data_IF_944831559845
#
_entry.id   IF_944831559845
#
_cell.length_a   1.000
_cell.length_b   1.000
_cell.length_c   1.000
_cell.angle_alpha   90.00
_cell.angle_beta   90.00
_cell.angle_gamma   90.00
#
_symmetry.space_group_name_H-M   'P 1'
#
loop_
_entity.id
_entity.type
_entity.pdbx_description
1 polymer ?
#
# COMPACT_ATOMS: atom_id res chain seq x y z
N UNK A 1 1.73 -6.51 -1.90
CA UNK A 1 0.42 -6.10 -2.81
C UNK A 1 0.60 -4.52 -2.74
N UNK A 2 0.10 -3.69 -3.55
CA UNK A 2 0.18 -2.19 -3.82
C UNK A 2 -1.38 -2.06 -3.65
N UNK A 3 -1.48 -0.85 -2.63
CA UNK A 3 -2.71 -0.90 -2.01
C UNK A 3 -3.21 0.67 -1.96
N UNK A 4 -4.75 1.21 -2.64
CA UNK A 4 -5.05 2.20 -2.61
C UNK A 4 -6.16 2.52 -1.73
N UNK A 5 -6.76 3.62 -1.38
CA UNK A 5 -7.03 4.46 -0.41
C UNK A 5 -8.37 3.57 -0.40
N UNK A 6 -9.22 3.40 -1.23
CA UNK A 6 -11.12 3.00 -1.41
C UNK A 6 -10.47 1.63 -0.70
N UNK A 7 -9.51 1.02 -0.74
CA UNK A 7 -9.78 -0.62 -0.28
C UNK A 7 -9.76 -0.44 1.75
N UNK A 8 -9.42 0.46 2.31
CA UNK A 8 -9.76 0.85 3.90
C UNK A 8 -11.20 1.46 3.47
N UNK A 9 -11.23 2.56 2.71
CA UNK A 9 -12.74 3.49 2.52
C UNK A 9 -14.23 2.04 2.56
N UNK A 10 -13.65 1.24 1.57
CA UNK A 10 -14.85 -0.30 1.44
C UNK A 10 -14.72 -0.79 2.44
N UNK A 11 -13.83 -0.68 3.58
CA UNK A 11 -13.92 -1.99 4.73
C UNK A 11 -13.19 -3.07 4.33
N UNK A 12 -12.37 -3.15 3.43
CA UNK A 12 -11.84 -4.19 2.50
C UNK A 12 -10.43 -4.90 3.34
N UNK A 13 -9.96 -4.40 4.67
CA UNK A 13 -8.99 -4.41 5.09
C UNK A 13 -8.74 -6.05 5.72
N UNK A 14 -10.03 -6.58 6.49
CA UNK A 14 -9.81 -7.69 6.88
C UNK A 14 -9.45 -9.08 5.32
N UNK A 15 -10.28 -8.39 4.51
CA UNK A 15 -9.74 -9.08 3.45
C UNK A 15 -8.25 -9.22 3.18
N UNK A 16 -7.44 -8.76 3.27
CA UNK A 16 -6.24 -8.30 3.22
C UNK A 16 -5.20 -8.62 4.11
N UNK A 17 -5.63 -8.08 5.58
CA UNK A 17 -5.60 -9.53 6.82
C UNK A 17 -5.33 -10.66 6.89
N UNK A 18 -6.47 -11.23 6.47
CA UNK A 18 -6.44 -12.44 6.23
C UNK A 18 -5.62 -13.38 4.77
N UNK A 19 -5.43 -12.80 4.08
CA UNK A 19 -4.28 -12.63 3.07
C UNK A 19 -3.04 -13.18 3.56
N UNK A 20 -2.63 -12.20 4.35
CA UNK A 20 -1.44 -11.63 4.73
C UNK A 20 -1.45 -12.43 5.89
N UNK A 21 -2.00 -13.45 7.09
CA UNK A 21 -2.13 -14.20 8.20
C UNK A 21 -1.70 -15.61 7.52
N UNK A 22 -2.60 -16.09 6.28
CA UNK A 22 -2.22 -17.45 5.23
C UNK A 22 -0.88 -17.57 4.48
N UNK A 23 0.16 -16.53 4.73
CA UNK A 23 1.58 -16.05 4.15
C UNK A 23 1.02 -16.06 2.41
N UNK A 24 -0.12 -15.61 2.00
CA UNK A 24 -0.32 -15.51 0.90
C UNK A 24 0.23 -13.89 0.34
N UNK A 25 0.24 -13.00 0.75
CA UNK A 25 0.46 -11.64 0.85
C UNK A 25 1.85 -11.57 1.59
N UNK A 26 2.76 -11.38 1.20
CA UNK A 26 3.98 -11.21 2.00
C UNK A 26 5.00 -10.09 2.05
N UNK A 27 4.53 -9.00 1.55
CA UNK A 27 4.56 -7.81 1.40
C UNK A 27 3.69 -6.79 0.76
N UNK A 28 3.48 -5.57 1.69
CA UNK A 28 2.90 -3.92 1.18
C UNK A 28 3.80 -3.15 0.72
N UNK A 29 2.66 -2.32 -0.30
CA UNK A 29 2.87 -0.95 -0.58
C UNK A 29 1.99 -0.23 -0.31
N UNK A 30 1.93 1.27 0.11
CA UNK A 30 0.75 2.36 0.35
C UNK A 30 0.79 3.45 -0.19
N UNK A 31 0.12 4.04 -0.54
CA UNK A 31 0.16 5.59 -1.02
C UNK A 31 -0.51 5.90 0.20
N UNK A 32 0.32 7.56 0.90
CA UNK A 32 -0.39 8.47 1.99
C UNK A 32 -1.63 8.38 2.28
N UNK A 33 -2.51 8.75 2.02
CA UNK A 33 -4.32 8.57 2.10
C UNK A 33 -4.55 6.87 2.37
N UNK A 34 -4.00 5.79 1.62
CA UNK A 34 -4.36 4.89 2.42
C UNK A 34 -3.83 4.30 3.62
N UNK A 35 -2.80 4.89 3.96
CA UNK A 35 -1.81 4.94 5.51
C UNK A 35 -2.82 5.48 6.48
N UNK A 36 -3.10 6.83 5.59
CA UNK A 36 -3.82 7.43 6.72
C UNK A 36 -5.23 7.28 7.44
N UNK A 37 -5.83 6.22 6.34
CA UNK A 37 -7.05 5.52 6.40
C UNK A 37 -7.34 4.58 7.91
N UNK A 38 -6.04 3.66 6.89
CA UNK A 38 -5.79 2.52 7.65
C UNK A 38 -5.39 3.01 9.62
N UNK A 39 -4.74 4.40 9.90
CA UNK A 39 -4.33 4.96 11.23
C UNK A 39 -5.74 5.26 11.59
N UNK A 40 -6.69 6.04 10.79
CA UNK A 40 -7.42 6.26 10.91
C UNK A 40 -8.88 5.30 11.93
N UNK A 41 -8.91 4.28 10.87
CA UNK A 41 -9.66 2.88 11.21
C UNK A 41 -9.22 2.76 12.50
N UNK A 42 -7.55 1.72 12.55
CA UNK A 42 -7.06 1.43 14.00
C UNK A 42 -7.77 2.52 15.34
N UNK A 43 -7.76 3.69 15.31
CA UNK A 43 -8.08 4.60 16.09
C UNK A 43 -9.18 4.88 16.49
N UNK A 44 -10.02 5.07 15.33
CA UNK A 44 -11.46 5.32 15.88
C UNK A 44 -12.37 4.86 15.22
N UNK A 45 -12.21 3.59 15.09
CA UNK A 45 -13.32 2.54 14.24
C UNK A 45 -13.48 3.45 12.64
N UNK A 46 -13.33 4.74 11.83
CA UNK A 46 -14.39 4.92 11.23
C UNK A 46 -12.79 6.19 10.71
N UNK A 47 -13.38 6.34 8.70
CA UNK A 47 -12.55 7.33 8.23
C UNK A 47 -13.13 8.94 8.52
N UNK A 48 -12.38 9.62 8.70
CA UNK A 48 -13.04 11.41 8.99
C UNK A 48 -13.46 11.76 7.88
N UNK A 49 -14.02 11.56 6.90
CA UNK A 49 -13.63 12.71 6.12
C UNK A 49 -14.60 12.67 5.02
N UNK A 50 -15.99 13.45 5.57
CA UNK A 50 -16.59 13.96 4.15
C UNK A 50 -15.79 15.13 3.61
N UNK A 51 -15.30 15.13 2.64
CA UNK A 51 -14.59 16.18 2.09
C UNK A 51 -15.27 17.02 1.23
N UNK A 52 -16.24 16.94 1.15
CA UNK A 52 -17.68 18.08 0.59
C UNK A 52 -18.05 19.00 2.17
N UNK A 53 -18.12 18.26 2.99
CA UNK A 53 -18.59 19.07 4.18
C UNK A 53 -17.42 19.92 5.08
N UNK A 54 -16.47 19.00 4.84
CA UNK A 54 -14.75 19.61 5.55
C UNK A 54 -14.00 20.88 4.65
N UNK A 55 -14.65 20.48 3.00
CA UNK A 55 -14.02 22.13 2.55
C UNK A 55 -14.85 23.07 2.84
N UNK A 56 -15.83 22.68 3.00
CA UNK A 56 -17.45 24.47 3.02
C UNK A 56 -17.06 24.29 4.53
N UNK A 57 -16.19 24.09 5.45
CA UNK A 57 -16.05 24.61 6.83
C UNK A 57 -14.63 24.55 7.43
N UNK A 58 -13.78 24.50 6.12
CA UNK A 58 -12.47 24.74 6.50
C UNK A 58 -11.43 23.85 7.56
N UNK A 59 -12.43 22.70 7.51
CA UNK A 59 -11.83 21.64 8.91
C UNK A 59 -11.14 20.58 8.09
N UNK A 60 -10.84 20.49 6.51
CA UNK A 60 -10.40 19.09 5.72
C UNK A 60 -9.52 19.30 6.02
N UNK A 61 -8.86 17.91 6.37
CA UNK A 61 -7.42 17.49 6.73
C UNK A 61 -6.80 17.96 7.92
N UNK A 62 -7.60 18.58 8.67
CA UNK A 62 -7.04 19.56 9.89
C UNK A 62 -7.13 18.20 11.22
N UNK A 63 -7.25 17.06 11.04
CA UNK A 63 -7.31 16.44 12.40
C UNK A 63 -5.66 16.18 12.94
N UNK A 64 -5.89 16.68 13.79
CA UNK A 64 -4.47 17.04 14.76
C UNK A 64 -3.90 15.61 15.19
N UNK A 65 -4.94 14.68 15.72
CA UNK A 65 -4.40 13.41 15.95
C UNK A 65 -3.60 12.34 15.30
N UNK A 66 -4.22 12.49 13.79
CA UNK A 66 -4.06 12.28 13.03
C UNK A 66 -2.53 12.25 12.00
N UNK A 67 -1.87 13.49 12.42
CA UNK A 67 -1.18 14.40 11.92
C UNK A 67 0.21 14.68 12.83
N UNK A 68 -0.42 14.59 14.42
CA UNK A 68 0.67 13.89 15.38
C UNK A 68 1.34 12.53 15.13
N UNK A 69 0.47 11.66 14.92
CA UNK A 69 0.48 10.19 14.28
C UNK A 69 1.79 10.14 13.56
N UNK A 70 1.66 10.50 12.19
CA UNK A 70 2.50 10.43 11.14
C UNK A 70 3.60 11.46 11.61
N UNK A 71 3.71 12.78 12.25
CA UNK A 71 5.19 13.11 12.58
C UNK A 71 6.10 12.56 13.35
N UNK A 72 5.03 11.40 13.92
CA UNK A 72 6.20 11.12 15.36
C UNK A 72 6.71 9.50 14.49
N UNK A 73 5.71 9.04 13.45
CA UNK A 73 5.86 7.82 12.67
C UNK A 73 7.14 7.82 11.68
N UNK A 74 7.22 9.46 11.26
CA UNK A 74 8.25 10.06 10.18
C UNK A 74 9.70 9.94 11.10
N UNK A 75 9.65 10.81 12.07
CA UNK A 75 10.64 10.86 13.26
C UNK A 75 11.23 9.50 13.45
N UNK A 76 10.48 8.05 13.79
CA UNK A 76 10.76 6.84 13.53
C UNK A 76 11.22 6.05 12.38
N UNK A 77 10.56 6.62 11.48
CA UNK A 77 10.70 6.40 10.18
C UNK A 77 11.89 6.42 9.34
N UNK A 78 12.37 7.84 9.75
CA UNK A 78 13.37 8.18 8.99
C UNK A 78 15.01 8.26 9.48
N UNK A 79 14.76 7.21 10.74
CA UNK A 79 16.21 6.30 11.89
C UNK A 79 16.34 5.14 11.07
N UNK A 80 15.73 4.73 9.91
CA UNK A 80 15.92 3.50 9.30
C UNK A 80 14.56 2.28 8.91
N UNK A 81 13.89 2.62 9.79
CA UNK A 81 12.06 1.65 9.91
C UNK A 81 11.86 1.86 8.37
N UNK A 82 11.71 2.91 7.95
CA UNK A 82 10.67 3.63 7.03
C UNK A 82 9.02 3.72 7.86
N UNK A 83 8.56 4.55 7.02
CA UNK A 83 7.40 5.08 7.40
C UNK A 83 6.30 4.24 7.85
N UNK A 84 5.66 2.70 6.91
CA UNK A 84 4.93 1.97 7.06
C UNK A 84 5.00 1.24 8.25
N UNK A 85 6.55 0.95 8.10
CA UNK A 85 6.64 0.03 9.48
C UNK A 85 6.58 0.85 10.93
N UNK A 86 6.50 2.17 10.85
CA UNK A 86 6.86 3.13 12.34
C UNK A 86 6.00 3.62 12.32
N UNK A 87 4.51 3.38 11.49
CA UNK A 87 2.62 3.60 11.79
C UNK A 87 2.27 2.03 12.28
N UNK A 88 2.82 1.48 11.43
CA UNK A 88 2.25 -0.17 12.42
C UNK A 88 2.68 0.10 13.73
N UNK A 89 3.55 -0.02 13.96
CA UNK A 89 4.74 -0.11 15.64
C UNK A 89 3.82 0.95 16.18
N UNK A 90 3.65 2.07 16.14
CA UNK A 90 3.02 3.12 16.52
C UNK A 90 1.62 3.03 16.63
N UNK A 91 0.55 2.19 15.78
CA UNK A 91 -0.75 1.94 16.05
C UNK A 91 -0.78 0.97 17.23
N UNK A 92 0.26 -0.48 17.26
CA UNK A 92 0.26 -1.55 18.05
C UNK A 92 0.57 -0.96 19.36
N UNK A 93 1.83 -0.09 19.63
CA UNK A 93 1.61 0.67 20.99
C UNK A 93 1.00 1.10 21.53
N UNK A 94 0.04 2.43 20.75
CA UNK A 94 -0.80 3.01 21.38
C UNK A 94 -2.38 2.40 21.78
N UNK A 95 -2.05 0.73 21.61
CA UNK A 95 -3.11 -0.09 21.96
C UNK A 95 -4.11 0.31 21.17
N UNK A 96 -4.40 0.81 20.22
CA UNK A 96 -5.77 1.56 19.41
C UNK A 96 -6.23 0.27 19.13
N UNK A 97 -7.84 0.63 19.49
CA UNK A 97 -8.89 0.07 20.53
C UNK A 97 -9.91 -1.24 18.85
N UNK A 98 -9.16 -0.07 17.89
CA UNK A 98 -9.61 -1.16 16.53
C UNK A 98 -8.62 -1.69 15.77
N UNK A 99 -7.24 -1.60 16.59
CA UNK A 99 -6.10 -1.98 15.56
C UNK A 99 -6.28 -3.53 14.72
N UNK A 100 -6.92 -4.32 15.50
CA UNK A 100 -7.44 -5.50 14.67
C UNK A 100 -7.83 -5.60 12.78
N UNK A 101 -8.08 -4.11 12.61
CA UNK A 101 -8.56 -4.09 11.64
C UNK A 101 -7.80 -3.13 10.55
N UNK A 102 -6.48 -2.75 10.78
CA UNK A 102 -5.46 -1.90 10.34
C UNK A 102 -4.68 -3.11 10.01
N UNK A 103 -4.40 -2.76 8.56
CA UNK A 103 -3.35 -3.42 7.85
C UNK A 103 -1.96 -3.17 8.19
N UNK A 104 -1.50 -1.80 8.53
CA UNK A 104 -0.22 -2.13 8.97
C UNK A 104 0.14 -2.17 10.13
N UNK A 105 -1.19 -2.04 11.61
CA UNK A 105 -0.92 -2.83 12.58
C UNK A 105 -0.62 -4.33 12.22
N UNK A 106 -1.29 -5.24 11.19
CA UNK A 106 -1.20 -6.21 10.97
C UNK A 106 0.54 -6.67 10.38
N UNK A 107 0.58 -6.26 9.78
CA UNK A 107 1.98 -5.64 9.09
C UNK A 107 3.08 -5.72 9.80
N UNK A 108 3.22 -5.03 11.22
CA UNK A 108 3.70 -5.49 12.17
C UNK A 108 4.23 -6.20 12.77
N UNK A 109 2.81 -6.49 13.51
CA UNK A 109 2.54 -7.54 14.29
C UNK A 109 2.93 -9.36 13.49
N UNK A 110 2.73 -9.14 12.34
CA UNK A 110 3.36 -10.41 11.46
C UNK A 110 4.44 -10.40 10.88
N UNK A 111 5.54 -9.13 11.47
CA UNK A 111 6.33 -8.75 10.82
C UNK A 111 6.90 -8.84 9.53
N UNK A 112 5.71 -8.54 8.70
CA UNK A 112 5.78 -8.21 7.36
C UNK A 112 6.38 -7.28 6.56
N UNK A 113 7.10 -6.80 5.49
CA UNK A 113 6.97 -5.35 5.05
C UNK A 113 6.17 -4.79 4.59
N UNK A 114 6.03 -3.58 5.17
CA UNK A 114 4.82 -2.53 5.06
C UNK A 114 5.43 -1.38 4.31
N UNK A 115 5.26 -0.89 3.39
CA UNK A 115 5.70 0.62 2.92
C UNK A 115 5.12 1.96 2.40
N UNK A 116 5.21 2.78 2.99
CA UNK A 116 4.67 4.22 2.73
C UNK A 116 5.06 4.87 1.58
N UNK A 117 4.62 5.33 0.68
CA UNK A 117 5.64 6.37 -0.53
C UNK A 117 4.18 7.44 -0.53
N UNK A 118 4.74 8.62 0.19
CA UNK A 118 4.07 9.46 0.69
C UNK A 118 4.05 10.74 -0.57
N UNK A 119 2.74 11.23 -1.18
CA UNK A 119 3.40 12.29 -2.11
C UNK A 119 2.75 14.10 -1.45
N UNK A 120 3.67 14.01 -1.71
CA UNK A 120 3.92 15.53 -1.02
C UNK A 120 2.59 16.52 -1.40
N UNK A 121 2.15 17.11 -0.78
CA UNK A 121 1.34 18.49 -1.12
C UNK A 121 -0.40 17.66 -0.89
N UNK A 122 -0.28 15.97 -1.02
CA UNK A 122 -1.75 15.48 -1.76
C UNK A 122 -1.85 14.77 -0.21
N UNK A 123 -1.47 14.42 0.76
CA UNK A 123 -1.85 13.55 2.00
C UNK A 123 -2.36 15.04 3.00
N UNK A 124 -3.32 14.73 3.71
CA UNK A 124 -3.96 15.44 4.58
C UNK A 124 -2.90 16.00 5.72
N UNK A 125 -2.16 15.07 5.81
CA UNK A 125 -1.31 15.34 7.61
C UNK A 125 -0.26 16.96 6.88
N UNK A 126 0.01 16.83 5.31
CA UNK A 126 1.16 17.88 5.23
C UNK A 126 0.73 19.40 5.65
N UNK A 127 -0.45 20.06 5.94
CA UNK A 127 -1.40 21.12 6.19
C UNK A 127 -0.88 21.32 7.68
N UNK A 128 -0.60 20.26 8.41
CA UNK A 128 -0.15 20.43 10.04
C UNK A 128 1.28 20.85 10.27
N UNK A 129 1.57 22.00 11.05
CA UNK A 129 3.05 22.47 11.25
C UNK A 129 3.97 21.40 11.81
N UNK A 130 3.35 20.50 12.81
CA UNK A 130 4.34 19.33 12.74
C UNK A 130 4.97 18.30 12.45
N UNK A 131 4.33 18.36 11.34
CA UNK A 131 4.99 17.13 9.60
C UNK A 131 6.23 18.05 9.22
N UNK A 132 7.30 17.52 9.49
CA UNK A 132 8.71 17.64 9.01
C UNK A 132 8.92 17.10 7.16
N UNK A 133 8.86 17.61 6.40
CA UNK A 133 8.80 17.59 5.03
C UNK A 133 10.54 16.35 4.80
N UNK A 134 11.39 17.13 5.56
CA UNK A 134 13.01 16.19 5.58
C UNK A 134 12.48 14.81 6.09
N UNK A 135 12.16 14.35 7.45
CA UNK A 135 11.77 13.46 8.18
C UNK A 135 10.84 12.51 7.20
N UNK A 136 9.54 13.21 6.80
CA UNK A 136 8.58 12.20 5.41
C UNK A 136 9.38 11.77 4.69
N UNK A 137 10.11 12.66 3.91
CA UNK A 137 10.84 12.88 2.83
C UNK A 137 11.68 11.40 3.04
N UNK A 138 12.53 10.96 4.11
CA UNK A 138 13.36 10.32 3.96
C UNK A 138 12.99 8.67 4.62
N UNK A 139 12.02 9.19 5.47
CA UNK A 139 11.37 7.44 5.85
C UNK A 139 10.49 7.13 4.51
N UNK A 140 9.42 8.17 3.54
CA UNK A 140 9.50 7.48 2.58
C UNK A 140 10.30 7.16 1.18
N UNK A 141 11.55 7.72 1.67
CA UNK A 141 12.77 6.92 0.08
C UNK A 141 13.39 5.66 1.14
N UNK A 142 13.03 5.78 2.71
CA UNK A 142 13.54 4.19 3.19
C UNK A 142 12.80 3.13 2.54
N UNK A 143 11.23 3.44 2.67
CA UNK A 143 10.37 2.87 1.99
C UNK A 143 10.64 2.33 0.70
N UNK A 144 11.10 3.53 -0.34
CA UNK A 144 11.31 3.17 -1.92
C UNK A 144 12.42 1.90 -1.77
N UNK A 145 13.38 2.33 -1.26
CA UNK A 145 14.84 0.87 -1.21
C UNK A 145 14.28 -0.07 -0.66
N UNK A 146 13.72 -0.43 0.49
CA UNK A 146 12.52 -1.44 1.00
C UNK A 146 12.02 -2.35 -0.36
N UNK A 147 11.04 -1.49 -0.87
CA UNK A 147 9.71 -2.02 -2.09
C UNK A 147 10.48 -2.42 -3.18
N UNK A 148 12.05 -1.64 -3.51
CA UNK A 148 12.52 -2.31 -4.53
C UNK A 148 13.74 -3.63 -4.11
N UNK A 149 14.01 -3.52 -2.95
CA UNK A 149 14.91 -4.84 -2.68
C UNK A 149 13.78 -6.55 -2.84
N UNK A 150 12.62 -5.67 -2.33
CA UNK A 150 11.62 -6.94 -2.58
C UNK A 150 11.35 -7.15 -4.02
N UNK A 151 11.11 -6.00 -4.93
CA UNK A 151 10.78 -6.45 -6.58
C UNK A 151 12.19 -6.82 -7.39
N UNK A 152 13.40 -6.81 -6.80
CA UNK A 152 14.27 -7.44 -7.09
C UNK A 152 14.16 -9.14 -6.60
N UNK A 153 13.45 -9.83 -5.91
CA UNK A 153 12.96 -10.76 -5.70
C UNK A 153 12.00 -11.78 -6.40
N UNK A 154 10.87 -10.58 -6.95
CA UNK A 154 9.78 -11.14 -7.93
C UNK A 154 9.79 -11.84 -8.31
N UNK A 155 10.60 -12.59 -9.14
CA UNK A 155 11.07 -13.42 -9.83
C UNK A 155 10.23 -15.12 -9.57
N UNK A 156 9.21 -15.69 -10.37
CA UNK A 156 7.98 -16.23 -10.50
C UNK A 156 7.21 -15.57 -9.44
N UNK A 157 6.93 -14.14 -8.78
CA UNK A 157 6.21 -13.80 -8.00
C UNK A 157 5.45 -13.31 -8.55
N UNK A 158 4.52 -12.23 -7.90
CA UNK A 158 3.29 -11.73 -7.90
C UNK A 158 3.06 -9.97 -7.47
N UNK A 159 2.93 -9.18 -8.41
CA UNK A 159 2.82 -7.62 -8.11
C UNK A 159 1.08 -7.92 -8.40
N UNK A 160 0.15 -7.22 -7.15
CA UNK A 160 -1.00 -6.90 -7.30
C UNK A 160 -1.19 -5.32 -7.04
N UNK A 161 -1.70 -4.70 -8.50
CA UNK A 161 -2.07 -3.45 -7.65
C UNK A 161 -3.10 -3.24 -7.78
N UNK A 162 -3.80 -2.71 -6.65
CA UNK A 162 -5.21 -2.92 -6.29
C UNK A 162 -5.88 -1.05 -5.82
N UNK A 163 -6.55 -0.56 -6.91
CA UNK A 163 -7.38 1.33 -6.62
C UNK A 163 -5.86 2.03 -6.74
N UNK A 164 -4.73 1.86 -6.90
CA UNK A 164 -3.71 2.89 -7.24
C UNK A 164 -3.46 3.44 -8.82
N UNK A 165 -4.35 4.82 -9.10
CA UNK A 165 -3.89 5.08 -10.35
C UNK A 165 -2.67 5.83 -10.91
N UNK A 166 -1.98 6.27 -9.86
CA UNK A 166 -0.93 6.88 -9.80
C UNK A 166 0.40 6.74 -9.45
N UNK A 167 0.53 6.89 -7.97
CA UNK A 167 1.62 6.77 -6.98
C UNK A 167 2.24 5.30 -7.19
N UNK A 168 1.40 4.32 -6.74
CA UNK A 168 2.10 3.08 -6.97
C UNK A 168 2.30 2.43 -8.13
N UNK A 169 2.02 2.58 -9.30
CA UNK A 169 2.28 2.24 -10.33
C UNK A 169 3.64 2.41 -10.84
N UNK A 170 3.79 4.38 -10.40
CA UNK A 170 4.86 4.94 -10.62
C UNK A 170 6.10 4.18 -9.60
N UNK A 171 5.77 4.23 -8.42
CA UNK A 171 7.05 3.50 -7.42
C UNK A 171 7.38 2.17 -8.09
N UNK A 172 6.41 0.94 -8.27
CA UNK A 172 6.43 -0.06 -8.98
C UNK A 172 7.57 0.33 -10.21
N UNK A 173 6.96 1.11 -11.21
CA UNK A 173 8.18 0.98 -12.79
C UNK A 173 9.42 1.37 -12.07
N UNK A 174 9.86 2.09 -11.41
CA UNK A 174 10.92 2.39 -10.79
C UNK A 174 11.99 1.56 -10.20
N UNK A 175 10.96 0.92 -8.63
CA UNK A 175 11.39 -0.14 -8.73
C UNK A 175 12.04 -1.58 -9.65
N UNK A 176 10.66 -1.61 -10.51
CA UNK A 176 11.20 -2.74 -11.81
C UNK A 176 12.64 -2.10 -12.32
N UNK A 177 12.52 -0.68 -12.85
CA UNK A 177 14.15 -0.35 -13.34
C UNK A 177 15.23 -0.63 -12.96
N UNK A 178 15.31 -0.18 -11.34
CA UNK A 178 16.60 -0.93 -10.59
C UNK A 178 16.31 -2.09 -9.87
N UNK A 179 15.39 -3.30 -10.58
CA UNK A 179 15.77 -4.45 -10.83
C UNK A 179 16.57 -4.88 -11.92
N UNK A 180 16.15 -4.16 -12.95
CA UNK A 180 16.76 -4.65 -14.32
C UNK A 180 17.91 -4.29 -14.69
N UNK A 181 18.64 -2.75 -14.02
CA UNK A 181 19.52 -2.16 -13.74
C UNK A 181 20.77 -2.77 -12.80
N UNK A 182 20.37 -3.91 -12.78
CA UNK A 182 21.17 -4.73 -11.63
C UNK A 182 21.39 -6.21 -12.07
N UNK A 183 20.78 -6.38 -13.36
CA UNK A 183 20.78 -7.44 -14.06
C UNK A 183 19.82 -8.20 -13.76
N UNK A 184 18.25 -8.26 -12.64
CA UNK A 184 17.90 -8.88 -12.41
C UNK A 184 16.45 -9.30 -13.66
N UNK A 185 16.31 -10.35 -13.59
CA UNK A 185 15.44 -10.65 -15.02
C UNK A 185 13.89 -10.57 -14.93
N UNK A 186 13.51 -11.06 -13.41
CA UNK A 186 12.33 -10.80 -13.10
C UNK A 186 11.50 -12.31 -13.97
N UNK A 187 11.97 -13.35 -14.40
CA UNK A 187 11.06 -14.13 -15.18
C UNK A 187 9.99 -14.74 -14.82
N UNK A 188 9.00 -15.33 -15.46
CA UNK A 188 7.35 -15.78 -14.92
C UNK A 188 6.91 -14.64 -13.31
N UNK A 189 7.07 -13.48 -14.12
CA UNK A 189 6.71 -12.28 -13.16
C UNK A 189 4.94 -12.31 -13.42
N UNK A 190 4.00 -12.38 -12.15
CA UNK A 190 2.71 -12.16 -12.82
C UNK A 190 2.51 -10.49 -12.03
N UNK A 191 1.77 -10.01 -13.19
CA UNK A 191 1.38 -9.08 -12.70
C UNK A 191 -0.18 -8.44 -12.71
N UNK A 192 -0.59 -7.60 -11.64
CA UNK A 192 -2.44 -7.53 -11.84
C UNK A 192 -2.53 -6.37 -11.70
N UNK A 193 -3.83 -5.61 -12.49
CA UNK A 193 -4.28 -3.98 -12.18
C UNK A 193 -5.43 -4.38 -11.69
N UNK A 194 -6.29 -3.87 -10.64
CA UNK A 194 -7.56 -4.54 -10.16
C UNK A 194 -7.91 -2.76 -9.48
N UNK A 195 -8.97 -2.39 -10.86
CA UNK A 195 -9.51 -0.92 -10.29
C UNK A 195 -11.02 -1.10 -11.48
N UNK A 196 -11.68 -0.18 -10.89
CA UNK A 196 -13.20 0.09 -11.25
C UNK A 196 -13.24 1.30 -13.07
N UNK A 197 -11.95 1.73 -12.92
CA UNK A 197 -11.68 2.03 -14.29
C UNK A 197 -9.69 1.79 -14.49
N UNK A 198 -9.68 1.86 -15.88
CA UNK A 198 -8.55 1.23 -16.32
C UNK A 198 -8.03 2.59 -16.78
N UNK A 199 -6.37 3.18 -16.09
CA UNK A 199 -5.98 4.42 -16.39
C UNK A 199 -4.90 3.97 -17.06
N UNK A 200 -4.35 5.11 -17.81
CA UNK A 200 -2.66 4.96 -18.74
C UNK A 200 -1.88 4.32 -17.86
N UNK A 201 -1.51 4.58 -16.50
CA UNK A 201 -0.13 4.45 -15.73
C UNK A 201 -0.17 2.88 -15.23
N UNK A 202 -1.75 2.90 -14.54
CA UNK A 202 -2.08 1.39 -14.48
C UNK A 202 -1.37 0.26 -15.38
N UNK A 203 -2.42 0.56 -16.64
CA UNK A 203 -2.02 -0.23 -17.70
C UNK A 203 -0.49 -0.14 -17.97
N UNK A 204 0.03 0.60 -18.62
CA UNK A 204 1.55 0.68 -18.97
C UNK A 204 2.29 0.62 -18.33
N UNK A 205 2.43 0.73 -16.69
CA UNK A 205 3.40 0.65 -15.68
C UNK A 205 3.49 -0.35 -15.09
N UNK A 206 1.78 -0.99 -15.20
CA UNK A 206 1.89 -2.42 -14.28
C UNK A 206 1.65 -3.59 -15.10
N UNK A 207 0.49 -3.50 -16.22
CA UNK A 207 0.77 -4.52 -16.86
C UNK A 207 1.16 -4.73 -17.99
N UNK A 208 2.02 -3.62 -18.58
CA UNK A 208 2.49 -3.76 -19.92
C UNK A 208 4.22 -4.19 -19.79
N UNK A 209 4.71 -3.07 -19.41
CA UNK A 209 6.09 -2.91 -19.08
C UNK A 209 7.18 -3.67 -18.61
N UNK A 210 6.81 -4.30 -17.38
CA UNK A 210 7.16 -4.81 -16.53
C UNK A 210 7.10 -6.03 -16.88
N UNK A 211 5.83 -6.87 -17.56
CA UNK A 211 5.99 -8.15 -18.09
C UNK A 211 6.91 -8.35 -19.59
N UNK A 212 6.87 -7.04 -20.22
CA UNK A 212 7.75 -6.69 -21.55
C UNK A 212 8.86 -6.87 -21.57
N UNK A 213 9.43 -6.16 -20.45
CA UNK A 213 11.28 -6.42 -19.96
C UNK A 213 11.43 -7.92 -19.29
N UNK A 214 10.80 -8.83 -18.82
CA UNK A 214 10.84 -9.83 -18.05
C UNK A 214 11.37 -10.97 -18.91
N UNK A 215 10.19 -11.30 -19.31
CA UNK A 215 10.32 -12.82 -20.26
C UNK A 215 9.27 -13.10 -21.02
N UNK A 216 9.14 -14.49 -21.79
CA UNK A 216 7.86 -14.57 -22.61
C UNK A 216 6.68 -15.48 -21.25
N UNK A 217 7.11 -16.02 -20.20
CA UNK A 217 6.35 -16.19 -19.51
C UNK A 217 5.78 -15.78 -18.30
N UNK A 218 5.91 -14.16 -18.40
CA UNK A 218 5.58 -13.24 -18.00
C UNK A 218 4.08 -12.92 -18.14
N UNK A 219 3.40 -12.17 -16.95
CA UNK A 219 2.09 -12.05 -17.67
C UNK A 219 2.00 -10.92 -16.75
N UNK A 220 0.84 -9.98 -17.61
CA UNK A 220 0.16 -8.59 -17.40
C UNK A 220 -1.33 -8.88 -17.09
N UNK A 221 -1.89 -8.72 -15.88
CA UNK A 221 -3.65 -9.15 -16.35
C UNK A 221 -3.98 -7.14 -15.92
N UNK A 222 -5.10 -7.12 -16.58
CA UNK A 222 -6.13 -6.10 -16.15
C UNK A 222 -7.48 -6.49 -15.40
N UNK A 223 -8.02 -6.51 -14.11
CA UNK A 223 -9.63 -6.63 -13.67
C UNK A 223 -10.20 -5.33 -13.91
N UNK A 224 -11.26 -5.25 -14.13
CA UNK A 224 -12.19 -4.00 -13.81
C UNK A 224 -13.43 -4.21 -13.43
N UNK A 225 -13.93 -3.69 -11.90
CA UNK A 225 -14.84 -3.72 -11.44
C UNK A 225 -14.38 -3.19 -9.85
N UNK A 226 -15.60 -2.92 -9.50
CA UNK A 226 -15.71 -2.67 -7.54
C UNK A 226 -14.56 -3.32 -7.26
N UNK A 227 -14.43 -3.26 -6.29
CA UNK A 227 -12.99 -3.81 -5.22
C UNK A 227 -14.14 -4.32 -4.62
N UNK A 228 -14.78 -4.12 -3.67
CA UNK A 228 -16.01 -4.85 -2.86
C UNK A 228 -16.54 -5.85 -3.33
N UNK A 229 -16.28 -6.30 -4.63
CA UNK A 229 -16.55 -7.61 -5.29
C UNK A 229 -15.04 -8.50 -6.00
N UNK A 230 -14.35 -7.22 -6.85
CA UNK A 230 -12.94 -8.61 -6.89
C UNK A 230 -12.52 -9.27 -5.64
N UNK A 231 -12.01 -8.10 -4.91
CA UNK A 231 -11.53 -8.93 -3.60
C UNK A 231 -11.91 -9.82 -3.12
N UNK A 232 -13.50 -10.08 -2.57
CA UNK A 232 -13.84 -10.93 -2.02
C UNK A 232 -13.39 -12.43 -2.76
N UNK A 233 -13.98 -12.48 -4.09
CA UNK A 233 -13.99 -13.23 -5.13
C UNK A 233 -12.36 -13.93 -5.52
N UNK A 234 -11.15 -12.87 -5.69
CA UNK A 234 -10.21 -13.01 -5.75
C UNK A 234 -9.70 -13.81 -4.34
N UNK A 235 -10.09 -13.10 -3.26
CA UNK A 235 -9.47 -14.18 -1.86
C UNK A 235 -9.91 -15.68 -2.29
N UNK A 236 -11.64 -16.00 -2.56
CA UNK A 236 -12.34 -17.19 -2.35
C UNK A 236 -11.72 -17.94 -3.61
N UNK A 237 -11.29 -17.24 -4.55
CA UNK A 237 -10.75 -18.07 -5.87
C UNK A 237 -9.31 -18.64 -5.64
N UNK A 238 -8.39 -17.92 -4.85
CA UNK A 238 -7.27 -18.31 -4.37
C UNK A 238 -7.20 -19.49 -3.24
N UNK A 239 -8.03 -19.16 -2.58
CA UNK A 239 -8.56 -20.54 -1.13
C UNK A 239 -8.75 -21.43 -2.04
N UNK A 240 -9.48 -21.50 -2.90
CA UNK A 240 -10.47 -22.83 -3.18
C UNK A 240 -8.90 -23.80 -4.59
N UNK A 241 -8.28 -22.73 -4.96
CA UNK A 241 -6.88 -23.40 -5.83
C UNK A 241 -5.62 -23.58 -4.71
N UNK A 242 -5.74 -23.58 -3.41
CA UNK A 242 -4.92 -23.85 -2.90
C UNK A 242 -5.44 -25.19 -2.12
N UNK A 243 -6.31 -25.15 -1.40
CA UNK A 243 -7.14 -26.75 -1.26
C UNK A 243 -7.31 -27.61 -2.27
N UNK A 244 -7.11 -27.83 -3.33
CA UNK A 244 -7.07 -28.67 -4.53
C UNK A 244 -5.55 -28.80 -4.69
N UNK A 245 -4.04 -28.10 -4.13
CA UNK A 245 -2.84 -28.64 -4.52
C UNK A 245 -2.65 -29.35 -3.11
N UNK A 246 -3.33 -29.65 -1.81
CA UNK A 246 -2.69 -30.44 -1.05
C UNK A 246 -3.67 -31.39 -0.94
#
# INVERSE_FOLDING_TARGET
AALGAHIVKCGLSPIIIDLMERGILTALAMHGATAIHDFEIAAVGRTSQDVAQGLKEGTFGMAEETARAFAQAAQEGSKGKGLGRALGELILQAKSPYARYSILAAAARLDLPATVHIALGTDIVHMHPEISGAQMGEASLIDFRKIASIVCELEGGVWLNIGSAVILPEVFLKAVALARSQGRRLRGLTTANLDFIQHYRPKTNVVERPTQVADASAQGIALTGHHEIMLPLLRLAILVRMEKSE
#
